data_IF_707667783531
#
_entry.id   IF_707667783531
#
_cell.length_a   1.000
_cell.length_b   1.000
_cell.length_c   1.000
_cell.angle_alpha   90.00
_cell.angle_beta   90.00
_cell.angle_gamma   90.00
#
_symmetry.space_group_name_H-M   'P 1'
#
loop_
_entity.id
_entity.type
_entity.pdbx_description
1 polymer ?
#
# COMPACT_ATOMS: atom_id res chain seq x y z
N UNK A 1 47.62 -38.20 -61.24
CA UNK A 1 47.86 -37.33 -59.64
C UNK A 1 46.41 -36.55 -59.62
N UNK A 2 45.37 -37.25 -58.75
CA UNK A 2 44.40 -35.93 -58.90
C UNK A 2 44.92 -35.27 -57.45
N UNK A 3 44.68 -34.14 -57.64
CA UNK A 3 44.71 -32.81 -55.80
C UNK A 3 43.32 -32.88 -55.68
N UNK A 4 42.84 -32.85 -54.90
CA UNK A 4 41.64 -31.77 -54.23
C UNK A 4 41.28 -30.88 -53.72
N UNK A 5 41.10 -30.48 -53.36
CA UNK A 5 40.72 -28.89 -52.74
C UNK A 5 39.77 -29.18 -51.87
N UNK A 6 39.77 -28.44 -50.98
CA UNK A 6 38.37 -28.22 -49.78
C UNK A 6 37.80 -27.49 -50.68
N UNK A 7 35.93 -27.46 -51.02
CA UNK A 7 35.16 -26.28 -51.12
C UNK A 7 35.57 -24.92 -50.40
N UNK A 8 35.75 -24.84 -49.42
CA UNK A 8 35.57 -23.73 -48.71
C UNK A 8 36.87 -23.15 -48.71
N UNK A 9 38.22 -23.80 -48.93
CA UNK A 9 39.24 -23.24 -49.01
C UNK A 9 39.45 -22.61 -50.91
N UNK A 10 38.78 -23.30 -51.26
CA UNK A 10 38.45 -22.82 -52.82
C UNK A 10 37.55 -21.89 -53.02
N UNK A 11 36.64 -21.12 -52.07
CA UNK A 11 35.46 -20.11 -52.14
C UNK A 11 36.80 -18.83 -51.51
N UNK A 12 37.05 -19.25 -50.44
CA UNK A 12 37.61 -17.75 -50.00
C UNK A 12 39.31 -18.07 -50.77
N UNK A 13 39.97 -18.41 -51.24
CA UNK A 13 40.43 -17.92 -52.18
C UNK A 13 40.19 -17.17 -53.38
N UNK A 14 38.92 -17.38 -54.41
CA UNK A 14 38.06 -16.61 -54.81
C UNK A 14 37.81 -15.55 -54.84
N UNK A 15 37.35 -15.71 -53.39
CA UNK A 15 37.13 -14.10 -52.84
C UNK A 15 38.04 -12.86 -52.29
N UNK A 16 39.24 -13.84 -52.16
CA UNK A 16 40.41 -12.96 -51.83
C UNK A 16 41.34 -12.62 -52.92
N UNK A 17 41.40 -13.22 -54.36
CA UNK A 17 42.58 -13.47 -54.90
C UNK A 17 42.27 -12.28 -56.63
N UNK A 18 40.36 -13.32 -56.68
CA UNK A 18 40.18 -13.07 -58.11
C UNK A 18 38.03 -12.65 -57.83
N UNK A 19 37.79 -11.63 -56.60
CA UNK A 19 36.33 -11.10 -56.62
C UNK A 19 35.17 -10.87 -57.56
N UNK A 20 36.31 -10.65 -59.20
CA UNK A 20 35.38 -10.23 -60.00
C UNK A 20 34.82 -11.08 -61.00
N UNK A 21 35.94 -12.28 -60.75
CA UNK A 21 35.82 -13.72 -61.41
C UNK A 21 34.97 -14.57 -60.96
N UNK A 22 33.95 -14.88 -60.04
CA UNK A 22 33.02 -15.52 -59.24
C UNK A 22 32.58 -16.48 -60.03
N UNK A 23 33.03 -17.99 -60.13
CA UNK A 23 31.93 -18.46 -61.39
C UNK A 23 30.17 -19.19 -60.19
N UNK A 24 29.48 -18.78 -60.82
CA UNK A 24 28.35 -18.69 -60.73
C UNK A 24 27.65 -20.00 -59.91
N UNK A 25 28.33 -21.09 -60.53
CA UNK A 25 27.84 -22.42 -60.04
C UNK A 25 28.63 -22.62 -58.54
N UNK A 26 29.69 -21.81 -58.16
CA UNK A 26 30.24 -21.92 -56.83
C UNK A 26 29.76 -21.21 -55.55
N UNK A 27 29.26 -19.70 -56.09
CA UNK A 27 28.62 -19.01 -55.82
C UNK A 27 27.05 -18.47 -56.31
N UNK A 28 25.51 -18.98 -55.73
CA UNK A 28 25.04 -19.34 -55.84
C UNK A 28 24.26 -17.56 -55.63
N UNK A 29 23.98 -17.06 -56.95
CA UNK A 29 23.26 -15.51 -56.64
C UNK A 29 21.95 -15.50 -55.68
N UNK A 30 21.22 -16.84 -56.12
CA UNK A 30 19.95 -16.54 -55.95
C UNK A 30 19.47 -17.55 -54.89
N UNK A 31 20.16 -17.52 -53.74
CA UNK A 31 19.38 -18.13 -52.13
C UNK A 31 18.56 -17.26 -52.11
N UNK A 32 17.23 -17.37 -51.95
CA UNK A 32 16.38 -16.44 -51.16
C UNK A 32 16.58 -16.23 -49.99
N UNK A 33 16.95 -15.45 -49.48
CA UNK A 33 17.18 -14.89 -47.70
C UNK A 33 16.11 -14.11 -47.26
N UNK A 34 14.76 -13.67 -47.94
CA UNK A 34 13.86 -13.37 -47.25
C UNK A 34 12.78 -13.96 -46.38
N UNK A 35 13.40 -15.11 -45.95
CA UNK A 35 13.00 -16.10 -44.83
C UNK A 35 14.62 -15.97 -43.74
N UNK A 36 14.94 -15.77 -44.26
CA UNK A 36 16.39 -15.23 -43.29
C UNK A 36 16.35 -14.21 -42.43
N UNK A 37 16.23 -15.08 -40.97
CA UNK A 37 16.38 -13.79 -39.87
C UNK A 37 18.17 -13.30 -39.86
N UNK A 38 18.03 -11.90 -40.15
CA UNK A 38 19.42 -11.71 -40.09
C UNK A 38 20.29 -11.56 -38.90
N UNK A 39 21.68 -12.27 -38.40
CA UNK A 39 22.35 -12.28 -37.64
C UNK A 39 22.13 -11.18 -36.19
N UNK A 40 22.22 -9.91 -36.28
CA UNK A 40 22.05 -8.96 -35.94
C UNK A 40 20.45 -8.89 -35.38
N UNK A 41 19.39 -9.29 -36.16
CA UNK A 41 17.88 -8.95 -35.72
C UNK A 41 17.88 -10.49 -34.78
N UNK A 42 18.64 -11.59 -34.80
CA UNK A 42 18.36 -12.33 -34.04
C UNK A 42 19.10 -11.92 -32.70
N UNK A 43 20.78 -11.26 -32.42
CA UNK A 43 21.46 -10.96 -31.29
C UNK A 43 20.35 -10.01 -30.33
N UNK A 44 19.88 -9.19 -31.39
CA UNK A 44 18.96 -7.98 -30.98
C UNK A 44 17.72 -8.53 -30.06
N UNK A 45 17.44 -9.57 -30.62
CA UNK A 45 15.92 -10.55 -30.01
C UNK A 45 16.41 -11.07 -28.41
N UNK A 46 18.07 -11.69 -28.26
CA UNK A 46 18.45 -12.25 -27.73
C UNK A 46 19.20 -11.67 -26.57
N UNK A 47 19.34 -10.41 -26.55
CA UNK A 47 20.01 -9.34 -25.91
C UNK A 47 18.66 -9.05 -24.73
N UNK A 48 17.89 -8.87 -25.70
CA UNK A 48 16.63 -8.09 -25.16
C UNK A 48 15.57 -9.42 -24.03
N UNK A 49 15.80 -10.68 -24.60
CA UNK A 49 15.39 -11.63 -23.47
C UNK A 49 16.06 -11.62 -22.71
N UNK A 50 17.36 -11.65 -22.84
CA UNK A 50 18.52 -11.65 -21.21
C UNK A 50 18.10 -10.42 -20.69
N UNK A 51 17.81 -9.22 -21.04
CA UNK A 51 17.41 -7.95 -20.24
C UNK A 51 15.98 -8.31 -19.35
N UNK A 52 15.31 -9.10 -19.95
CA UNK A 52 13.49 -9.42 -20.34
C UNK A 52 13.76 -10.23 -18.36
N UNK A 53 14.82 -11.27 -18.94
CA UNK A 53 14.54 -12.19 -17.54
C UNK A 53 15.75 -11.64 -16.29
N UNK A 54 16.58 -11.08 -16.69
CA UNK A 54 17.31 -10.47 -15.65
C UNK A 54 16.50 -9.26 -14.85
N UNK A 55 15.23 -8.51 -15.41
CA UNK A 55 14.38 -7.34 -14.69
C UNK A 55 13.46 -8.46 -14.07
N UNK A 56 13.08 -9.93 -14.90
CA UNK A 56 11.68 -10.78 -14.19
C UNK A 56 12.92 -10.91 -12.63
N UNK A 57 14.17 -11.19 -12.69
CA UNK A 57 14.63 -11.51 -11.63
C UNK A 57 15.20 -10.43 -10.22
N UNK A 58 14.89 -9.32 -10.89
CA UNK A 58 14.87 -8.33 -9.74
C UNK A 58 13.63 -8.14 -9.38
N UNK A 59 12.89 -7.84 -9.83
CA UNK A 59 11.00 -8.09 -9.27
C UNK A 59 10.57 -8.90 -8.36
N UNK A 60 11.38 -10.33 -9.09
CA UNK A 60 10.66 -11.42 -7.97
C UNK A 60 11.74 -11.43 -6.59
N UNK A 61 13.13 -10.60 -6.92
CA UNK A 61 13.66 -10.17 -5.41
C UNK A 61 13.10 -9.13 -4.51
N UNK A 62 12.62 -8.08 -5.29
CA UNK A 62 12.04 -6.61 -4.59
C UNK A 62 10.40 -7.55 -4.23
N UNK A 63 9.49 -8.15 -4.68
CA UNK A 63 8.27 -9.08 -4.14
C UNK A 63 9.01 -9.94 -3.12
N UNK A 64 9.33 -10.51 -2.92
CA UNK A 64 10.05 -11.55 -2.12
C UNK A 64 10.24 -10.50 -0.99
N UNK A 65 11.13 -9.75 -0.53
CA UNK A 65 11.77 -8.46 0.24
C UNK A 65 10.42 -7.82 0.86
N UNK A 66 9.61 -7.20 -0.27
CA UNK A 66 7.88 -6.59 0.39
C UNK A 66 7.46 -8.03 1.23
N UNK A 67 7.54 -9.07 0.42
CA UNK A 67 6.31 -9.87 1.75
C UNK A 67 7.41 -10.45 2.88
N UNK A 68 7.93 -10.43 2.97
CA UNK A 68 9.06 -10.27 4.40
C UNK A 68 8.49 -9.53 4.99
N UNK A 69 9.05 -8.38 4.70
CA UNK A 69 8.25 -6.91 5.26
C UNK A 69 7.02 -6.85 5.94
N UNK A 70 6.01 -7.52 5.19
CA UNK A 70 4.31 -7.57 5.23
C UNK A 70 4.21 -8.37 6.73
N UNK A 71 4.83 -9.42 6.22
CA UNK A 71 4.65 -10.40 7.23
C UNK A 71 5.76 -10.19 8.62
N UNK A 72 6.82 -9.48 8.87
CA UNK A 72 7.12 -8.91 9.79
C UNK A 72 6.53 -7.95 10.65
N UNK A 73 5.45 -7.10 9.35
CA UNK A 73 4.65 -5.73 10.05
C UNK A 73 3.60 -6.39 10.13
N UNK A 74 3.11 -7.40 9.88
CA UNK A 74 1.84 -8.13 10.58
C UNK A 74 1.98 -8.83 11.75
N UNK A 75 3.29 -9.36 11.95
CA UNK A 75 3.28 -10.03 13.53
C UNK A 75 3.82 -8.97 14.01
N UNK A 76 4.43 -7.74 13.92
CA UNK A 76 4.40 -6.57 14.85
C UNK A 76 2.92 -5.96 14.84
N UNK A 77 1.92 -5.96 14.22
CA UNK A 77 0.43 -5.51 14.37
C UNK A 77 -0.55 -6.42 15.68
N UNK A 78 0.18 -7.93 15.43
CA UNK A 78 -0.24 -9.00 15.90
C UNK A 78 -0.14 -8.85 17.54
N UNK A 79 1.15 -8.45 17.77
CA UNK A 79 1.64 -8.25 19.36
C UNK A 79 1.72 -6.89 19.42
N UNK A 80 1.23 -5.82 18.90
CA UNK A 80 0.48 -4.63 19.04
C UNK A 80 -1.07 -4.66 19.72
N UNK A 81 -1.82 -5.82 18.82
CA UNK A 81 -2.74 -5.66 19.33
C UNK A 81 -3.19 -6.83 20.90
N UNK A 82 -2.47 -8.41 20.44
CA UNK A 82 -2.29 -8.96 22.02
C UNK A 82 -2.08 -7.69 23.33
N UNK A 83 -0.84 -6.66 23.11
CA UNK A 83 -0.64 -5.80 24.05
C UNK A 83 -1.60 -5.20 24.24
N UNK A 84 -2.74 -4.23 23.30
CA UNK A 84 -4.05 -3.96 23.64
C UNK A 84 -4.82 -4.25 24.22
N UNK A 85 -5.13 -5.81 23.90
CA UNK A 85 -5.98 -6.62 24.53
C UNK A 85 -5.73 -6.94 25.71
N UNK A 86 -3.91 -7.43 26.43
CA UNK A 86 -3.29 -7.34 27.84
C UNK A 86 -3.76 -6.30 28.46
N UNK A 87 -3.47 -5.19 28.16
CA UNK A 87 -3.99 -3.63 28.84
C UNK A 87 -5.47 -3.56 29.33
N UNK A 88 -6.02 -4.31 28.69
CA UNK A 88 -7.36 -4.70 29.36
C UNK A 88 -8.38 -3.19 28.94
N UNK A 89 -8.07 -2.69 27.72
CA UNK A 89 -8.80 -1.97 26.76
C UNK A 89 -10.03 -2.60 26.20
N UNK A 90 -11.06 -3.20 26.49
CA UNK A 90 -11.98 -3.99 26.23
C UNK A 90 -12.52 -2.52 24.69
N UNK A 91 -13.30 -3.50 23.90
CA UNK A 91 -14.48 -2.95 22.85
C UNK A 91 -15.24 -2.12 24.06
N UNK A 92 -15.85 -2.38 25.01
CA UNK A 92 -16.45 -1.60 26.00
C UNK A 92 -15.84 -0.46 25.99
N UNK A 93 -14.38 0.10 25.93
CA UNK A 93 -13.79 1.49 26.39
C UNK A 93 -13.22 2.04 24.93
N UNK A 94 -14.32 2.13 23.82
CA UNK A 94 -14.01 2.84 22.30
C UNK A 94 -14.26 4.02 22.72
N UNK A 95 -13.89 4.93 22.46
CA UNK A 95 -13.99 6.44 22.54
C UNK A 95 -15.52 7.13 21.83
N UNK A 96 -15.87 6.00 20.87
CA UNK A 96 -17.30 6.61 20.97
C UNK A 96 -18.60 6.16 21.89
N UNK A 97 -18.01 4.93 22.50
CA UNK A 97 -18.96 4.29 23.50
C UNK A 97 -18.95 5.51 25.29
N UNK A 98 -17.76 5.63 25.17
CA UNK A 98 -17.35 6.94 26.52
C UNK A 98 -18.00 8.05 26.15
N UNK A 99 -17.99 8.58 24.46
CA UNK A 99 -18.90 9.88 24.22
C UNK A 99 -20.51 9.41 24.21
N UNK A 100 -20.82 8.58 23.82
CA UNK A 100 -22.40 8.43 24.07
C UNK A 100 -23.13 8.28 25.20
N UNK A 101 -22.23 7.22 26.16
CA UNK A 101 -22.94 7.61 27.67
C UNK A 101 -22.75 8.71 27.93
N UNK A 102 -21.74 9.95 27.90
CA UNK A 102 -21.98 11.16 28.13
C UNK A 102 -22.73 11.71 27.44
N UNK A 103 -22.84 11.52 26.67
CA UNK A 103 -23.76 12.31 25.28
C UNK A 103 -25.38 11.88 25.86
N UNK A 104 -25.60 10.47 26.31
CA UNK A 104 -26.78 10.17 27.01
C UNK A 104 -27.00 10.99 27.97
N UNK A 105 -26.04 11.08 29.15
CA UNK A 105 -26.12 11.62 30.49
C UNK A 105 -26.10 13.18 30.33
N UNK A 106 -25.90 13.92 29.44
CA UNK A 106 -25.98 15.47 29.20
C UNK A 106 -27.04 15.41 28.74
N UNK A 107 -28.20 14.92 27.63
CA UNK A 107 -29.38 15.06 27.27
C UNK A 107 -30.39 14.74 28.49
N UNK A 108 -30.22 13.73 29.58
CA UNK A 108 -30.91 12.75 30.63
C UNK A 108 -30.52 14.31 31.85
N UNK A 109 -29.66 15.07 32.04
CA UNK A 109 -29.44 16.33 32.47
C UNK A 109 -29.79 17.36 32.24
N UNK A 110 -29.45 17.67 31.24
CA UNK A 110 -29.73 19.13 30.70
C UNK A 110 -31.00 19.35 29.94
N UNK A 111 -31.82 17.99 29.95
CA UNK A 111 -32.88 17.70 29.06
C UNK A 111 -33.92 18.62 30.19
N UNK A 112 -35.11 18.47 29.22
CA UNK A 112 -36.53 19.12 29.96
C UNK A 112 -37.52 17.62 29.54
N UNK A 113 -38.45 17.52 30.73
CA UNK A 113 -39.10 16.67 30.89
C UNK A 113 -40.15 17.14 30.16
N UNK A 114 -41.10 16.46 29.26
CA UNK A 114 -42.53 16.63 28.75
C UNK A 114 -43.15 17.85 29.05
N UNK A 115 -43.18 17.55 30.71
CA UNK A 115 -43.97 18.75 31.59
C UNK A 115 -43.52 20.77 31.40
N UNK A 116 -42.21 20.45 30.53
CA UNK A 116 -41.26 21.79 30.87
C UNK A 116 -40.46 22.22 31.62
N UNK A 117 -40.38 21.13 32.65
CA UNK A 117 -39.32 21.16 34.57
C UNK A 117 -38.08 20.51 33.75
N UNK A 118 -37.12 21.06 34.02
CA UNK A 118 -36.02 21.00 34.23
C UNK A 118 -35.58 19.74 34.70
N UNK A 119 -34.84 18.75 34.06
CA UNK A 119 -34.21 17.47 34.70
C UNK A 119 -33.33 17.55 35.79
N UNK A 120 -32.12 19.03 36.00
CA UNK A 120 -30.94 18.98 36.49
C UNK A 120 -31.24 20.07 37.69
N UNK A 121 -30.61 19.89 38.20
CA UNK A 121 -30.20 21.03 39.22
C UNK A 121 -29.28 21.87 38.45
N UNK A 122 -28.76 22.18 37.24
CA UNK A 122 -27.38 23.21 36.44
C UNK A 122 -28.49 23.56 35.43
N UNK A 123 -28.64 25.00 35.49
CA UNK A 123 -29.60 25.58 34.51
C UNK A 123 -28.98 25.88 33.00
N UNK A 124 -28.08 25.36 33.13
CA UNK A 124 -26.83 25.13 32.08
C UNK A 124 -25.85 24.56 31.42
N UNK A 125 -25.10 23.61 30.85
CA UNK A 125 -24.06 23.05 30.33
C UNK A 125 -22.74 23.56 31.04
N UNK A 126 -22.71 25.36 31.10
CA UNK A 126 -21.84 26.27 31.47
C UNK A 126 -21.65 26.06 33.02
N UNK A 127 -22.96 25.63 33.83
CA UNK A 127 -23.07 26.10 34.84
C UNK A 127 -22.85 24.24 35.02
N UNK A 128 -22.78 22.98 34.74
CA UNK A 128 -22.58 21.91 34.95
C UNK A 128 -21.24 22.04 35.16
N UNK A 129 -20.10 22.36 34.08
CA UNK A 129 -18.84 22.71 34.06
C UNK A 129 -18.51 23.14 34.88
N UNK A 130 -19.01 24.51 35.32
CA UNK A 130 -18.13 24.91 36.68
C UNK A 130 -18.25 23.98 38.05
N UNK A 131 -19.86 23.52 38.30
CA UNK A 131 -19.68 22.51 39.20
C UNK A 131 -18.63 21.18 39.11
N UNK A 132 -18.39 20.89 37.77
CA UNK A 132 -17.27 19.75 38.10
C UNK A 132 -16.10 20.11 38.42
N UNK A 133 -15.20 21.53 38.15
CA UNK A 133 -14.32 22.10 38.06
C UNK A 133 -14.28 22.13 39.72
N UNK A 134 -14.95 23.20 40.28
CA UNK A 134 -15.30 23.31 42.15
C UNK A 134 -15.06 21.64 42.64
N UNK A 135 -15.57 20.78 41.96
CA UNK A 135 -15.63 19.61 42.74
C UNK A 135 -14.36 18.66 42.67
N UNK A 136 -13.80 18.59 41.27
CA UNK A 136 -12.55 18.34 40.71
C UNK A 136 -11.64 18.96 40.56
N UNK A 137 -10.72 19.93 41.34
CA UNK A 137 -10.15 21.07 41.28
C UNK A 137 -8.47 20.43 40.76
N UNK A 138 -8.09 19.52 40.68
CA UNK A 138 -6.46 18.63 41.03
C UNK A 138 -6.82 17.32 40.18
N UNK A 139 -7.52 17.06 39.47
CA UNK A 139 -7.85 16.00 38.61
C UNK A 139 -7.02 16.12 37.23
N UNK A 140 -5.91 15.67 36.64
CA UNK A 140 -5.23 15.58 35.39
C UNK A 140 -6.39 15.05 34.61
N UNK A 141 -6.44 16.05 33.51
CA UNK A 141 -7.07 15.76 31.97
C UNK A 141 -8.27 16.50 32.35
N UNK A 142 -8.83 16.84 33.57
CA UNK A 142 -10.28 17.53 33.73
C UNK A 142 -9.92 19.15 33.66
N UNK A 143 -9.61 19.75 32.79
CA UNK A 143 -9.37 21.06 32.61
C UNK A 143 -10.86 21.41 32.24
N UNK A 144 -10.72 22.76 31.91
CA UNK A 144 -12.34 23.24 31.13
C UNK A 144 -12.32 22.95 29.72
N UNK A 145 -10.95 23.21 28.88
CA UNK A 145 -11.06 23.00 27.72
C UNK A 145 -11.12 21.54 27.36
N UNK A 146 -10.61 20.51 28.25
CA UNK A 146 -11.13 19.14 27.82
C UNK A 146 -12.60 18.70 28.19
N UNK A 147 -12.90 19.31 29.34
CA UNK A 147 -14.79 19.70 29.26
C UNK A 147 -15.47 19.41 28.07
N UNK A 148 -15.13 20.68 28.17
CA UNK A 148 -16.07 21.31 26.68
C UNK A 148 -15.85 20.80 25.05
N UNK A 149 -14.24 20.35 25.07
CA UNK A 149 -14.10 19.28 23.88
C UNK A 149 -14.83 18.52 24.36
N UNK A 150 -14.84 17.59 25.14
CA UNK A 150 -15.60 16.35 25.28
C UNK A 150 -17.32 16.05 25.43
N UNK A 151 -17.83 17.05 25.75
CA UNK A 151 -19.21 17.47 25.88
C UNK A 151 -19.56 17.50 24.55
N UNK A 152 -18.82 18.71 23.65
CA UNK A 152 -18.82 18.84 22.50
C UNK A 152 -18.65 17.25 21.47
N UNK A 153 -18.15 16.80 21.66
CA UNK A 153 -18.15 15.39 20.69
C UNK A 153 -18.97 14.69 20.94
N UNK A 154 -19.62 14.76 22.07
CA UNK A 154 -20.32 13.64 23.16
C UNK A 154 -21.79 13.95 22.09
N UNK A 155 -21.96 15.56 22.24
CA UNK A 155 -23.31 15.99 21.35
C UNK A 155 -23.32 15.23 19.97
N UNK A 156 -22.45 15.85 19.51
CA UNK A 156 -22.71 15.96 17.84
C UNK A 156 -22.66 14.03 17.52
N UNK A 157 -22.23 13.55 18.49
CA UNK A 157 -22.50 11.68 18.27
C UNK A 157 -24.07 11.62 18.66
N UNK A 158 -24.58 11.91 19.52
CA UNK A 158 -26.22 11.80 20.17
C UNK A 158 -26.92 12.55 19.07
N UNK A 159 -26.71 13.53 18.30
CA UNK A 159 -27.47 14.27 17.71
C UNK A 159 -27.19 13.65 15.54
N UNK A 160 -26.37 12.85 15.47
CA UNK A 160 -26.12 12.13 14.54
C UNK A 160 -26.95 10.85 14.74
N UNK A 161 -26.50 9.91 15.60
CA UNK A 161 -27.90 9.26 16.23
C UNK A 161 -29.52 9.55 16.03
N UNK A 162 -29.80 10.10 16.80
CA UNK A 162 -31.24 11.48 16.37
C UNK A 162 -31.55 11.71 14.85
N UNK A 163 -30.43 11.56 13.60
CA UNK A 163 -31.05 12.03 12.73
C UNK A 163 -31.15 11.10 11.63
N UNK A 164 -30.05 9.46 11.83
CA UNK A 164 -30.30 8.60 11.26
C UNK A 164 -31.77 7.64 11.60
#
# INVERSE_FOLDING_TARGET
MYYSVRRTDLLVWFVRSHPDQKPAFLFTQNVDHSECVSLHAHLAKQAKLEFALSRLEQWQQTYAAATEEIASLSTLNDKLKARLESLGIPPETSEVMHNMLIGAMLETTLGKKPNGQQQSIYSSQAALVQAILLRFPRVEGLSKSTIDRRFADARRLIAQIKRG
#
